data_IF_010647354559
#
_entry.id   IF_010647354559
#
_cell.length_a   1.000
_cell.length_b   1.000
_cell.length_c   1.000
_cell.angle_alpha   90.00
_cell.angle_beta   90.00
_cell.angle_gamma   90.00
#
_symmetry.space_group_name_H-M   'P 1'
#
loop_
_entity.id
_entity.type
_entity.pdbx_description
1 polymer ?
#
# COMPACT_ATOMS: atom_id res chain seq x y z
N UNK A 1 12.52 27.41 -21.96
CA UNK A 1 12.97 26.43 -21.40
C UNK A 1 11.52 25.56 -20.02
N UNK A 2 10.68 24.43 -20.53
CA UNK A 2 10.01 23.53 -20.15
C UNK A 2 10.66 22.53 -19.02
N UNK A 3 10.40 23.06 -17.83
CA UNK A 3 10.45 21.73 -16.72
C UNK A 3 9.65 20.63 -16.84
N UNK A 4 10.80 19.35 -17.50
CA UNK A 4 9.59 18.36 -17.19
C UNK A 4 9.75 17.54 -15.40
N UNK A 5 8.56 17.95 -14.87
CA UNK A 5 8.48 17.42 -13.95
C UNK A 5 8.09 16.12 -13.83
N UNK A 6 8.89 14.98 -13.81
CA UNK A 6 9.04 13.82 -13.79
C UNK A 6 8.32 13.16 -12.63
N UNK A 7 7.27 13.00 -12.71
CA UNK A 7 6.00 11.92 -11.47
C UNK A 7 5.98 10.75 -11.87
N UNK A 8 6.55 10.31 -10.36
CA UNK A 8 7.27 9.15 -10.59
C UNK A 8 5.95 8.54 -9.83
N UNK A 9 4.94 7.81 -10.32
CA UNK A 9 3.78 6.99 -9.87
C UNK A 9 4.16 6.04 -9.04
N UNK A 10 4.00 6.24 -7.72
CA UNK A 10 4.53 4.65 -6.35
C UNK A 10 2.91 4.23 -6.38
N UNK A 11 3.25 2.89 -6.61
CA UNK A 11 1.81 2.05 -5.58
C UNK A 11 1.83 1.96 -4.47
N UNK A 12 1.75 2.72 -3.37
CA UNK A 12 1.57 2.52 -2.00
C UNK A 12 0.23 1.84 -1.48
N UNK A 13 0.40 0.49 -0.71
CA UNK A 13 -0.58 -0.06 -0.03
C UNK A 13 -0.18 0.17 1.49
N UNK A 14 -1.12 1.35 1.52
CA UNK A 14 -1.45 1.63 3.14
C UNK A 14 -2.48 0.69 3.61
N UNK A 15 -1.98 -0.92 4.49
CA UNK A 15 -2.20 -1.74 5.00
C UNK A 15 -2.61 -1.42 6.47
N UNK A 16 -3.63 0.02 6.77
CA UNK A 16 -4.03 0.03 8.35
C UNK A 16 -4.96 -0.79 8.77
N UNK A 17 -4.04 -1.79 9.84
CA UNK A 17 -4.20 -2.86 10.86
C UNK A 17 -4.83 -1.71 11.72
N UNK A 18 -5.57 -1.01 12.08
CA UNK A 18 -5.84 -0.45 13.36
C UNK A 18 -6.73 -1.58 14.42
N UNK A 19 -5.73 -2.32 15.02
CA UNK A 19 -6.31 -3.11 15.45
C UNK A 19 -6.33 -2.27 17.57
N UNK A 20 -7.79 -2.12 17.67
CA UNK A 20 -7.82 -1.49 18.79
C UNK A 20 -7.94 -2.55 19.75
N UNK A 21 -7.12 -2.65 20.70
CA UNK A 21 -7.36 -4.11 21.34
C UNK A 21 -8.54 -3.60 22.53
N UNK A 22 -9.77 -4.02 22.08
CA UNK A 22 -10.45 -3.81 23.49
C UNK A 22 -10.74 -5.12 23.82
N UNK A 23 -10.33 -5.47 25.13
CA UNK A 23 -10.61 -6.78 26.22
C UNK A 23 -11.65 -7.12 25.41
N UNK A 24 -11.45 -8.56 24.88
CA UNK A 24 -12.83 -9.24 24.59
C UNK A 24 -13.00 -9.37 23.50
N UNK A 25 -12.41 -9.17 22.46
CA UNK A 25 -11.78 -9.46 20.73
C UNK A 25 -11.97 -10.16 20.44
N UNK A 26 -12.46 -11.42 20.29
CA UNK A 26 -12.22 -12.33 19.56
C UNK A 26 -11.99 -12.40 17.77
N UNK A 27 -10.61 -12.31 17.90
CA UNK A 27 -10.49 -11.74 16.17
C UNK A 27 -10.74 -13.54 15.92
N UNK A 28 -11.28 -13.41 14.44
CA UNK A 28 -11.88 -14.88 14.18
C UNK A 28 -10.65 -15.51 13.66
N UNK A 29 -10.39 -16.75 13.93
CA UNK A 29 -9.03 -17.47 13.77
C UNK A 29 -8.82 -17.71 12.10
N UNK A 30 -10.04 -17.07 11.32
CA UNK A 30 -9.80 -17.25 9.82
C UNK A 30 -9.35 -16.46 9.05
N UNK A 31 -8.62 -15.34 10.02
CA UNK A 31 -8.36 -14.41 9.43
C UNK A 31 -7.22 -14.24 7.94
N UNK A 32 -7.46 -14.33 6.78
CA UNK A 32 -6.10 -14.51 6.17
C UNK A 32 -6.32 -13.60 4.75
N UNK A 33 -4.89 -12.47 4.95
CA UNK A 33 -4.85 -11.61 3.75
C UNK A 33 -4.14 -12.66 2.26
N UNK A 34 -4.97 -11.95 1.48
CA UNK A 34 -4.02 -11.99 0.26
C UNK A 34 -3.13 -11.16 -0.06
N UNK A 35 -1.77 -11.53 -0.75
CA UNK A 35 -0.94 -10.18 -1.63
C UNK A 35 -1.81 -9.67 -2.48
N UNK A 36 -1.73 -8.28 -2.11
CA UNK A 36 -2.58 -7.48 -3.07
C UNK A 36 -1.70 -7.18 -4.40
N UNK A 37 -0.64 -7.66 -5.40
CA UNK A 37 0.25 -7.26 -6.37
C UNK A 37 0.21 -9.03 -6.68
N UNK A 38 0.86 -9.08 -8.05
CA UNK A 38 0.68 -10.12 -8.65
C UNK A 38 2.54 -10.78 -7.84
N UNK A 39 3.31 -9.72 -7.78
CA UNK A 39 4.64 -9.98 -6.92
C UNK A 39 4.64 -11.40 -6.54
N UNK A 40 5.16 -12.29 -6.79
CA UNK A 40 5.29 -13.83 -5.81
C UNK A 40 5.87 -14.03 -4.76
N UNK A 41 6.84 -12.77 -4.52
CA UNK A 41 8.45 -12.34 -3.63
C UNK A 41 8.04 -12.86 -2.24
N UNK A 42 7.10 -11.87 -2.07
CA UNK A 42 6.52 -12.20 -0.46
C UNK A 42 6.16 -14.18 -0.60
N UNK A 43 4.96 -14.45 -0.90
CA UNK A 43 4.64 -15.54 -0.94
C UNK A 43 5.33 -16.72 -0.87
N UNK A 44 6.83 -16.98 -2.12
CA UNK A 44 7.99 -17.43 -1.67
C UNK A 44 8.59 -17.05 -0.44
N UNK A 45 8.67 -16.34 0.32
CA UNK A 45 9.48 -16.03 1.45
C UNK A 45 10.77 -15.44 1.03
N UNK A 46 10.88 -14.77 -0.18
CA UNK A 46 12.24 -13.56 -0.48
C UNK A 46 12.63 -12.46 0.74
N UNK A 47 13.31 -12.24 0.44
CA UNK A 47 13.95 -10.74 1.53
C UNK A 47 12.83 -9.80 0.95
N UNK A 48 13.03 -8.86 1.85
CA UNK A 48 11.93 -7.35 1.52
C UNK A 48 12.19 -6.93 0.71
N UNK A 49 13.30 -6.74 0.06
CA UNK A 49 14.25 -5.59 -0.88
C UNK A 49 13.33 -6.07 -2.74
N UNK A 50 12.64 -7.69 -2.66
CA UNK A 50 11.98 -8.21 -3.15
C UNK A 50 10.62 -7.94 -3.64
N UNK A 51 10.13 -7.03 -2.94
CA UNK A 51 8.74 -6.87 -2.60
C UNK A 51 8.45 -5.13 -1.91
N UNK A 52 9.39 -4.85 -1.50
CA UNK A 52 9.29 -3.56 -0.83
C UNK A 52 10.38 -2.93 -1.86
N UNK A 53 9.51 -1.27 -2.51
CA UNK A 53 9.98 -0.40 -2.87
C UNK A 53 10.57 0.48 -2.04
N UNK A 54 12.09 1.02 -2.98
CA UNK A 54 12.36 2.01 -2.18
C UNK A 54 11.76 3.91 -2.54
N UNK A 55 11.77 4.35 -1.73
CA UNK A 55 11.07 5.43 -1.91
C UNK A 55 11.36 7.01 -0.82
N UNK A 56 11.37 7.51 -1.41
CA UNK A 56 12.01 9.43 -1.28
C UNK A 56 12.93 9.28 -1.35
N UNK A 57 13.89 9.94 -1.00
CA UNK A 57 15.14 10.56 -0.59
C UNK A 57 15.91 9.30 -0.09
N UNK A 58 15.70 8.42 0.36
CA UNK A 58 16.34 6.86 0.97
C UNK A 58 16.29 6.39 -0.19
N UNK A 59 17.70 5.78 0.19
CA UNK A 59 17.92 4.60 -1.53
C UNK A 59 17.81 3.07 -0.62
N UNK A 60 17.44 3.47 0.51
CA UNK A 60 16.75 1.89 1.51
C UNK A 60 15.73 1.59 0.96
N UNK A 61 15.35 -0.02 0.77
CA UNK A 61 14.20 -0.65 0.37
C UNK A 61 13.45 -0.72 1.57
N UNK A 62 13.96 -0.44 2.75
CA UNK A 62 13.02 -0.46 4.54
C UNK A 62 12.66 1.12 3.94
N UNK A 63 12.74 2.32 2.99
CA UNK A 63 11.54 3.12 3.35
C UNK A 63 10.37 2.92 3.00
N UNK A 64 10.28 1.80 2.01
CA UNK A 64 9.23 1.33 1.75
C UNK A 64 7.98 0.29 2.78
N UNK A 65 8.74 0.12 4.12
CA UNK A 65 8.36 -0.61 5.11
C UNK A 65 7.51 0.38 5.98
N UNK A 66 6.49 -0.18 6.67
CA UNK A 66 5.81 0.05 7.78
C UNK A 66 6.97 0.75 8.87
N UNK A 67 6.46 1.97 9.74
CA UNK A 67 6.72 2.42 10.91
C UNK A 67 8.01 3.65 10.11
N UNK A 68 8.51 4.03 11.56
CA UNK A 68 9.29 4.76 11.65
C UNK A 68 10.68 4.71 11.11
N UNK A 69 10.65 4.69 9.10
CA UNK A 69 11.91 4.50 8.47
C UNK A 69 12.02 4.91 7.17
N UNK A 70 11.81 6.55 7.49
CA UNK A 70 12.13 7.39 6.32
C UNK A 70 12.64 8.74 7.14
N UNK A 71 13.71 9.02 6.54
CA UNK A 71 14.25 9.93 6.85
C UNK A 71 15.46 9.93 8.14
N UNK A 72 15.85 9.06 8.34
CA UNK A 72 16.60 8.05 9.06
C UNK A 72 15.93 8.26 10.54
N UNK A 73 14.82 7.54 10.21
CA UNK A 73 14.04 7.17 11.29
C UNK A 73 12.99 8.44 11.83
N UNK A 74 13.37 9.65 11.50
CA UNK A 74 12.30 10.62 11.31
C UNK A 74 11.14 10.59 10.93
N UNK A 75 10.71 10.19 9.84
CA UNK A 75 9.48 10.06 9.26
C UNK A 75 8.44 8.78 9.21
N UNK A 76 7.46 8.67 9.90
CA UNK A 76 6.73 7.37 10.29
C UNK A 76 5.91 7.10 8.55
N UNK A 77 6.20 6.32 8.33
CA UNK A 77 5.39 5.50 6.74
C UNK A 77 4.13 4.38 7.32
N UNK A 78 2.78 5.43 6.83
CA UNK A 78 1.81 4.43 7.50
C UNK A 78 1.10 3.22 6.83
N UNK A 79 2.14 2.62 5.99
CA UNK A 79 1.80 1.56 4.94
C UNK A 79 3.15 0.94 4.76
N UNK A 80 2.88 -0.05 3.40
CA UNK A 80 3.88 -0.30 2.74
C UNK A 80 3.64 0.28 0.89
N UNK A 81 5.07 0.36 0.64
CA UNK A 81 5.51 0.78 -0.80
C UNK A 81 5.81 -0.81 -1.45
N UNK A 82 5.25 -0.89 -2.32
CA UNK A 82 4.97 -2.70 -2.68
C UNK A 82 5.64 -2.70 -4.31
N UNK A 83 6.93 -3.23 -4.28
CA UNK A 83 7.42 -3.21 -5.74
C UNK A 83 6.89 -3.86 -6.71
N UNK A 84 6.45 -3.27 -7.90
CA UNK A 84 6.34 -3.50 -9.03
C UNK A 84 6.75 -4.70 -9.94
N UNK A 85 6.52 -5.44 -10.35
CA UNK A 85 6.57 -6.12 -11.68
C UNK A 85 7.41 -5.83 -12.77
N UNK A 86 6.03 -4.94 -13.30
CA UNK A 86 6.01 -4.64 -14.51
C UNK A 86 6.03 -2.88 -14.70
N UNK A 87 7.09 -1.75 -15.42
CA UNK A 87 6.63 -0.72 -15.80
C UNK A 87 6.44 -0.35 -17.28
N UNK A 88 5.94 0.20 -17.16
CA UNK A 88 5.65 1.15 -18.35
C UNK A 88 7.20 2.08 -18.97
N UNK A 89 7.19 2.43 -20.25
CA UNK A 89 8.51 3.44 -20.50
C UNK A 89 8.79 4.45 -19.95
N UNK A 90 8.01 5.28 -19.34
CA UNK A 90 7.98 6.05 -18.24
C UNK A 90 8.43 6.00 -16.55
N UNK A 91 8.43 4.49 -16.61
CA UNK A 91 9.07 3.90 -15.80
C UNK A 91 7.54 3.59 -14.57
N UNK A 92 6.35 3.79 -14.79
CA UNK A 92 5.17 3.82 -14.09
C UNK A 92 4.84 2.46 -13.94
N UNK A 93 4.20 2.18 -12.86
CA UNK A 93 3.87 0.34 -12.38
C UNK A 93 2.32 0.43 -13.41
N UNK A 94 2.88 -0.84 -13.84
CA UNK A 94 1.63 -1.38 -14.60
C UNK A 94 1.07 -2.61 -13.99
N UNK A 95 1.26 -2.97 -12.64
CA UNK A 95 0.35 -4.05 -12.23
C UNK A 95 -0.86 -3.85 -11.58
N UNK A 96 -1.62 -5.15 -11.68
CA UNK A 96 -2.96 -5.11 -11.34
C UNK A 96 -2.91 -4.50 -9.51
N UNK A 97 -3.92 -3.86 -9.01
CA UNK A 97 -3.79 -3.85 -7.54
C UNK A 97 -5.32 -4.89 -7.31
N UNK A 98 -4.91 -5.65 -5.95
CA UNK A 98 -6.14 -6.91 -5.44
C UNK A 98 -6.66 -6.83 -4.54
N UNK A 99 -7.95 -6.86 -3.94
CA UNK A 99 -8.26 -6.40 -2.66
C UNK A 99 -7.46 -7.85 -1.69
N UNK A 100 -6.64 -7.19 -0.77
CA UNK A 100 -6.22 -8.27 0.22
C UNK A 100 -7.37 -9.02 1.11
N UNK A 101 -8.50 -8.59 1.05
CA UNK A 101 -9.94 -9.34 1.64
C UNK A 101 -11.23 -9.04 1.23
N UNK A 102 -12.00 -9.71 1.70
CA UNK A 102 -13.12 -9.42 1.12
C UNK A 102 -13.94 -8.21 1.55
N UNK A 103 -14.47 -7.28 1.04
CA UNK A 103 -14.93 -5.81 1.72
C UNK A 103 -16.19 -5.23 0.67
N UNK A 104 -16.13 -4.24 1.12
CA UNK A 104 -16.87 -3.53 0.11
C UNK A 104 -16.42 -2.03 0.00
N UNK A 105 -16.52 -1.18 -1.06
CA UNK A 105 -16.27 -0.37 -1.21
C UNK A 105 -16.69 1.28 -0.39
N UNK A 106 -15.67 1.44 0.41
CA UNK A 106 -16.23 2.68 1.32
C UNK A 106 -16.05 3.74 0.69
N UNK A 107 -14.56 4.14 0.15
CA UNK A 107 -14.53 5.10 -0.59
C UNK A 107 -13.91 5.39 -1.78
N UNK A 108 -13.59 6.04 -2.63
CA UNK A 108 -12.60 6.21 -3.96
C UNK A 108 -12.87 7.90 -4.46
N UNK A 109 -11.22 8.23 -4.55
CA UNK A 109 -10.64 9.02 -4.75
C UNK A 109 -10.40 9.58 -5.91
N UNK A 110 -10.79 9.64 -7.09
CA UNK A 110 -10.03 9.48 -8.65
C UNK A 110 -9.47 10.73 -8.50
N UNK A 111 -9.42 11.44 -8.23
CA UNK A 111 -8.29 12.94 -8.29
C UNK A 111 -6.87 13.19 -7.41
N UNK A 112 -5.88 13.43 -8.04
CA UNK A 112 -4.65 12.91 -7.67
C UNK A 112 -4.04 14.26 -6.59
N UNK A 113 -4.87 15.10 -6.99
CA UNK A 113 -4.43 16.36 -6.37
C UNK A 113 -4.97 16.78 -4.57
N UNK A 114 -5.97 15.86 -4.61
CA UNK A 114 -6.64 16.13 -3.44
C UNK A 114 -6.50 15.41 -1.67
N UNK A 115 -4.78 14.59 -2.15
CA UNK A 115 -4.63 13.74 -1.22
C UNK A 115 -3.28 13.59 -1.31
N UNK A 116 -2.40 13.18 -0.75
CA UNK A 116 -0.95 12.79 -0.04
C UNK A 116 -1.16 11.60 -1.18
N UNK A 117 -2.03 10.23 -0.75
CA UNK A 117 -2.23 9.38 -1.59
C UNK A 117 -2.77 9.23 -2.58
N UNK A 118 -2.51 10.78 -3.17
CA UNK A 118 -2.97 10.54 -4.88
C UNK A 118 -4.09 10.04 -5.59
N UNK A 119 -4.78 9.19 -6.22
CA UNK A 119 -6.07 8.32 -6.51
C UNK A 119 -5.62 7.08 -5.51
N UNK A 120 -6.66 6.96 -4.64
CA UNK A 120 -7.06 6.11 -4.03
C UNK A 120 -8.65 5.15 -3.73
N UNK A 121 -8.50 3.77 -2.99
CA UNK A 121 -9.59 3.55 -2.82
C UNK A 121 -9.48 2.96 -1.39
N UNK A 122 -10.76 2.94 -0.46
CA UNK A 122 -10.83 2.26 0.75
C UNK A 122 -11.96 1.33 0.75
N UNK A 123 -11.30 0.32 1.50
CA UNK A 123 -12.64 -0.89 1.39
C UNK A 123 -12.53 -1.28 2.98
N UNK A 124 -14.35 -1.52 3.22
CA UNK A 124 -14.67 -1.82 4.42
C UNK A 124 -14.82 -3.37 4.57
N UNK A 125 -14.24 -4.55 5.54
CA UNK A 125 -14.05 -5.34 5.71
C UNK A 125 -15.29 -5.65 6.68
N UNK A 126 -16.83 -5.72 6.45
CA UNK A 126 -17.65 -5.53 7.43
C UNK A 126 -17.98 -7.43 7.97
N UNK A 127 -16.87 -8.08 7.33
CA UNK A 127 -17.13 -9.19 8.57
C UNK A 127 -15.88 -9.69 9.70
N UNK A 128 -15.20 -8.31 10.09
CA UNK A 128 -14.54 -8.47 10.79
C UNK A 128 -14.88 -7.60 12.05
N UNK A 129 -14.69 -7.83 12.73
CA UNK A 129 -15.18 -7.22 14.63
C UNK A 129 -13.33 -6.87 15.07
N UNK A 130 -13.26 -5.64 15.63
CA UNK A 130 -13.70 -4.63 14.89
C UNK A 130 -13.62 -4.33 13.78
N UNK A 131 -14.49 -3.72 13.28
CA UNK A 131 -14.27 -3.35 11.63
C UNK A 131 -12.92 -2.57 10.98
N UNK A 132 -12.44 -3.41 10.38
CA UNK A 132 -11.05 -2.92 9.43
C UNK A 132 -11.46 -2.19 8.39
N UNK A 133 -10.31 -1.50 7.91
CA UNK A 133 -10.28 -0.94 6.72
C UNK A 133 -9.28 -1.26 5.45
N UNK A 134 -8.95 -1.90 4.98
CA UNK A 134 -7.98 -1.22 3.87
C UNK A 134 -7.75 -0.18 2.77
N UNK A 135 -6.36 0.94 2.61
CA UNK A 135 -6.38 1.88 2.05
C UNK A 135 -5.27 1.34 0.66
N UNK A 136 -5.79 1.52 -0.59
CA UNK A 136 -4.97 1.14 -1.65
C UNK A 136 -4.33 2.54 -2.44
N UNK A 137 -3.39 3.41 -2.54
CA UNK A 137 -3.40 4.77 -2.46
C UNK A 137 -2.33 4.36 -3.65
N UNK A 138 -2.28 5.74 -4.93
CA UNK A 138 -1.42 5.87 -5.65
C UNK A 138 -1.76 4.94 -6.83
N UNK A 139 -2.65 4.68 -7.20
CA UNK A 139 -3.40 3.80 -8.29
C UNK A 139 -3.36 5.16 -9.32
N UNK A 140 -3.04 4.06 -10.44
CA UNK A 140 -3.02 4.89 -11.85
C UNK A 140 -4.35 5.01 -12.70
N UNK A 141 -5.20 3.78 -12.51
CA UNK A 141 -6.37 3.99 -12.54
C UNK A 141 -7.59 3.43 -11.55
N UNK A 142 -8.86 3.57 -11.68
CA UNK A 142 -9.80 3.13 -10.29
C UNK A 142 -11.08 3.00 -11.07
#
# INVERSE_FOLDING_TARGET
>A
MKLHRSFNFFVHLNLFILCIDLPGSNISPNFQLSWPTPNPAFAKGMGYSAFLQKTGPDKDFTSGAFGCVRNNGYKFHEGLDLYPLRRDTKGRAQDSIYAAMDGIVSYVNHVSANSAYGKYMVLEHHKMKPKLYSLYGHLAEI
#
